data_IF_577155929765
#
_entry.id   IF_577155929765
#
_cell.length_a   1.000
_cell.length_b   1.000
_cell.length_c   1.000
_cell.angle_alpha   90.00
_cell.angle_beta   90.00
_cell.angle_gamma   90.00
#
_symmetry.space_group_name_H-M   'P 1'
#
loop_
_entity.id
_entity.type
_entity.pdbx_description
1 polymer ?
#
# COMPACT_ATOMS: atom_id res chain seq x y z
N UNK A 1 -5.55 -35.37 -10.74
CA UNK A 1 -5.27 -35.47 -9.41
C UNK A 1 -4.26 -34.04 -9.36
N UNK A 2 -5.10 -33.62 -7.80
CA UNK A 2 -4.20 -32.68 -7.24
C UNK A 2 -2.88 -32.74 -6.72
N UNK A 3 -1.86 -32.63 -6.93
CA UNK A 3 -0.49 -33.15 -6.41
C UNK A 3 0.13 -31.77 -5.40
N UNK A 4 0.47 -31.31 -4.20
CA UNK A 4 1.09 -30.53 -3.27
C UNK A 4 2.20 -29.65 -4.19
N UNK A 5 2.57 -28.56 -4.15
CA UNK A 5 3.05 -27.80 -4.85
C UNK A 5 4.13 -27.47 -4.09
N UNK A 6 5.25 -28.07 -4.44
CA UNK A 6 6.78 -27.85 -4.29
C UNK A 6 6.52 -26.29 -3.06
N UNK A 7 7.03 -26.67 -1.77
CA UNK A 7 7.38 -25.22 -0.97
C UNK A 7 8.36 -24.78 -1.55
N UNK A 8 8.31 -23.86 -2.34
CA UNK A 8 9.47 -22.72 -2.63
C UNK A 8 9.05 -21.72 -2.20
N UNK A 9 9.77 -20.84 -1.04
CA UNK A 9 9.77 -19.86 -0.63
C UNK A 9 10.46 -18.91 -1.68
N UNK A 10 10.01 -17.79 -1.92
CA UNK A 10 10.98 -16.53 -2.50
C UNK A 10 11.56 -16.28 -0.94
N UNK A 11 12.78 -15.58 -2.09
CA UNK A 11 13.43 -14.85 -1.04
C UNK A 11 12.99 -13.29 -0.23
N UNK A 12 13.13 -13.11 0.22
CA UNK A 12 12.26 -12.29 1.38
C UNK A 12 13.17 -10.50 1.36
N UNK A 13 13.15 -9.83 1.53
CA UNK A 13 13.40 -8.21 1.41
C UNK A 13 12.92 -7.49 2.60
N UNK A 14 12.96 -6.51 3.57
CA UNK A 14 13.34 -5.92 4.19
C UNK A 14 12.54 -4.81 3.76
N UNK A 15 11.56 -4.12 4.61
CA UNK A 15 10.59 -2.91 4.68
C UNK A 15 10.40 -2.33 5.88
N UNK A 16 9.74 -1.29 5.88
CA UNK A 16 9.61 -0.95 6.57
C UNK A 16 8.14 -0.08 6.73
N UNK A 17 7.21 -0.70 7.66
CA UNK A 17 5.73 -0.30 7.25
C UNK A 17 5.52 0.14 9.11
N UNK A 18 5.08 1.65 8.85
CA UNK A 18 4.98 2.89 9.69
C UNK A 18 6.29 2.87 10.81
N UNK A 19 7.08 2.28 10.53
CA UNK A 19 8.53 2.16 11.22
C UNK A 19 8.99 1.09 11.72
N UNK A 20 8.08 0.10 11.66
CA UNK A 20 8.21 -1.55 12.00
C UNK A 20 8.83 -2.02 10.88
N UNK A 21 10.30 -2.91 11.07
CA UNK A 21 10.11 -3.49 10.11
C UNK A 21 9.82 -4.93 9.76
N UNK A 22 9.25 -5.31 8.33
CA UNK A 22 8.50 -6.63 7.91
C UNK A 22 9.54 -7.17 7.00
N UNK A 23 10.00 -7.90 6.85
CA UNK A 23 9.92 -9.22 6.37
C UNK A 23 8.85 -9.53 5.16
N UNK A 24 8.91 -9.40 3.35
CA UNK A 24 7.99 -9.34 3.09
C UNK A 24 8.69 -10.27 1.52
N UNK A 25 7.97 -11.49 1.15
CA UNK A 25 8.35 -12.06 0.13
C UNK A 25 8.90 -11.18 -1.02
N UNK A 26 9.97 -11.16 -1.77
CA UNK A 26 10.23 -10.57 -3.03
C UNK A 26 9.49 -10.25 -4.54
N UNK A 27 9.36 -9.11 -4.97
CA UNK A 27 8.32 -9.53 -5.99
C UNK A 27 7.00 -9.06 -5.71
N UNK A 28 6.46 -9.50 -4.64
CA UNK A 28 5.13 -8.33 -3.93
C UNK A 28 5.04 -7.20 -4.10
N UNK A 29 3.63 -6.66 -3.73
CA UNK A 29 3.24 -5.40 -3.51
C UNK A 29 3.71 -4.79 -2.11
N UNK A 30 3.47 -3.42 -1.97
CA UNK A 30 3.37 -2.58 -0.69
C UNK A 30 2.46 -2.63 0.27
N UNK A 31 1.17 -3.42 -0.34
CA UNK A 31 -0.14 -3.72 0.07
C UNK A 31 0.28 -5.15 0.87
N UNK A 32 0.71 -6.40 -0.11
CA UNK A 32 1.14 -7.31 0.66
C UNK A 32 1.80 -6.84 1.90
N UNK A 33 2.99 -5.78 1.89
CA UNK A 33 4.03 -5.88 3.33
C UNK A 33 2.40 -4.62 4.53
N UNK A 34 2.11 -4.31 3.88
CA UNK A 34 1.04 -3.73 4.87
C UNK A 34 -0.25 -4.48 5.30
N UNK A 35 -0.64 -5.66 5.04
CA UNK A 35 -1.33 -7.01 5.31
C UNK A 35 -0.07 -7.37 6.24
N UNK A 36 0.79 -8.14 5.98
CA UNK A 36 1.75 -8.82 6.71
C UNK A 36 2.05 -8.40 8.05
N UNK A 37 2.13 -7.11 8.28
CA UNK A 37 2.70 -5.88 8.79
C UNK A 37 1.19 -6.25 9.76
N UNK A 38 -0.14 -6.65 9.96
CA UNK A 38 -1.12 -6.61 10.36
C UNK A 38 -1.73 -4.99 10.60
N UNK A 39 -1.82 -4.28 9.96
CA UNK A 39 -2.09 -3.20 10.23
C UNK A 39 -3.67 -2.99 10.76
N UNK A 40 -4.34 -2.30 11.43
CA UNK A 40 -6.07 -2.20 11.33
C UNK A 40 -6.77 -1.28 10.09
N UNK A 41 -5.91 -0.75 9.86
CA UNK A 41 -6.07 0.53 8.25
C UNK A 41 -4.97 0.81 7.61
N UNK A 42 -4.45 1.41 6.95
CA UNK A 42 -3.26 1.89 5.76
C UNK A 42 -4.05 3.44 5.40
N UNK A 43 -5.43 3.84 5.44
CA UNK A 43 -5.84 5.48 4.83
C UNK A 43 -7.53 5.31 6.16
N UNK A 44 -8.08 6.70 6.08
CA UNK A 44 -9.30 6.26 6.07
C UNK A 44 -9.58 7.28 5.41
N UNK A 45 -11.21 7.04 4.59
CA UNK A 45 -11.76 7.97 3.31
C UNK A 45 -11.28 9.71 4.18
N UNK A 46 -11.68 9.97 2.31
CA UNK A 46 -11.50 11.52 3.32
C UNK A 46 -12.52 12.02 3.68
N UNK A 47 -13.75 11.15 3.51
CA UNK A 47 -15.18 12.27 3.68
C UNK A 47 -15.81 10.91 4.86
N UNK A 48 -15.75 11.39 6.00
CA UNK A 48 -16.64 10.53 6.95
C UNK A 48 -15.72 9.28 7.58
N UNK A 49 -13.96 9.26 7.20
CA UNK A 49 -13.28 8.71 8.23
C UNK A 49 -12.97 7.25 8.43
N UNK A 50 -13.53 6.51 7.27
CA UNK A 50 -13.91 4.93 7.02
C UNK A 50 -12.60 4.51 7.08
N UNK A 51 -11.88 3.77 8.31
CA UNK A 51 -10.97 3.30 8.07
C UNK A 51 -10.88 2.04 6.49
N UNK A 52 -9.89 2.10 5.66
CA UNK A 52 -9.73 1.37 4.74
C UNK A 52 -8.45 0.46 4.53
N UNK A 53 -8.69 -0.93 4.21
CA UNK A 53 -7.12 -1.98 4.15
C UNK A 53 -7.24 -2.16 2.67
N UNK A 54 -6.47 -2.67 2.04
CA UNK A 54 -5.84 -3.20 0.97
C UNK A 54 -7.16 -4.51 0.40
N UNK A 55 -7.81 -4.09 -0.16
CA UNK A 55 -8.77 -5.04 -0.60
C UNK A 55 -8.45 -5.35 -2.28
N UNK A 56 -8.88 -4.96 -3.26
CA UNK A 56 -9.04 -5.45 -4.52
C UNK A 56 -7.78 -5.93 -5.16
N UNK A 57 -6.73 -6.00 -4.41
CA UNK A 57 -5.10 -6.23 -5.37
C UNK A 57 -5.18 -5.78 -7.17
N UNK A 58 -6.08 -5.21 -7.44
CA UNK A 58 -6.27 -4.91 -8.94
C UNK A 58 -5.87 -3.26 -9.13
N UNK A 59 -5.34 -2.12 -8.18
CA UNK A 59 -5.44 -0.94 -8.43
C UNK A 59 -7.12 -0.27 -9.32
N UNK A 60 -7.51 -0.73 -8.73
CA UNK A 60 -9.16 -0.36 -9.23
C UNK A 60 -10.06 0.33 -7.61
N UNK A 61 -10.15 -0.11 -6.28
CA UNK A 61 -11.16 0.09 -5.52
C UNK A 61 -10.27 1.81 -4.81
N UNK A 62 -8.91 2.07 -4.95
CA UNK A 62 -8.36 2.98 -4.56
C UNK A 62 -8.13 2.64 -2.69
N UNK A 63 -8.58 1.78 -2.44
CA UNK A 63 -8.47 1.26 -0.78
C UNK A 63 -7.23 1.50 -0.19
N UNK A 64 -5.97 1.12 -1.27
CA UNK A 64 -5.08 0.34 -0.49
C UNK A 64 -3.96 2.24 -0.51
N UNK A 65 -4.63 2.93 -0.79
CA UNK A 65 -3.77 4.34 -0.98
C UNK A 65 -2.77 4.34 0.62
N UNK A 66 -1.36 4.32 -0.07
CA UNK A 66 -0.31 4.77 1.10
C UNK A 66 0.30 5.96 1.04
N UNK A 67 1.26 6.38 1.98
CA UNK A 67 2.37 7.51 1.49
C UNK A 67 3.54 6.32 1.29
N UNK A 68 4.24 6.08 -0.07
CA UNK A 68 5.66 5.37 -0.20
C UNK A 68 6.65 6.43 -0.47
N UNK A 69 7.64 6.14 0.74
CA UNK A 69 8.81 6.54 -0.09
C UNK A 69 8.47 8.31 0.40
N UNK A 70 7.94 8.50 0.95
CA UNK A 70 7.81 10.55 0.95
C UNK A 70 6.57 10.36 0.09
N UNK A 71 6.01 9.54 -0.62
CA UNK A 71 5.13 9.93 -1.65
C UNK A 71 3.50 9.41 -1.67
N UNK A 72 2.95 10.79 -1.39
CA UNK A 72 1.84 10.27 -0.65
C UNK A 72 0.48 9.48 -2.04
N UNK A 73 -0.45 9.37 -1.58
CA UNK A 73 -1.40 8.71 -2.64
C UNK A 73 -1.51 7.73 -3.35
N UNK A 74 -0.13 6.92 -3.10
CA UNK A 74 0.40 5.80 -3.97
C UNK A 74 -0.70 4.51 -3.82
N UNK A 75 -0.51 3.76 -4.63
CA UNK A 75 -1.96 2.75 -4.47
C UNK A 75 -0.41 1.33 -4.65
N UNK A 76 -0.94 1.35 -2.99
CA UNK A 76 0.28 0.07 -2.22
C UNK A 76 -0.06 -1.05 -3.48
N UNK A 77 -1.12 -1.56 -3.86
CA UNK A 77 -0.95 -2.64 -4.56
C UNK A 77 -0.54 -2.72 -5.75
N UNK A 78 0.09 -1.77 -6.66
CA UNK A 78 0.84 -1.60 -7.82
C UNK A 78 1.81 -1.35 -7.56
N UNK A 79 2.41 -1.15 -6.13
CA UNK A 79 3.99 -0.58 -5.82
C UNK A 79 4.35 -2.38 -5.51
N UNK A 80 5.37 -2.46 -6.17
CA UNK A 80 6.39 -3.46 -6.13
C UNK A 80 7.15 -2.87 -4.80
N UNK A 81 7.30 -4.14 -3.52
CA UNK A 81 8.27 -3.64 -2.73
C UNK A 81 10.09 -4.07 -3.01
N UNK A 82 10.88 -3.11 -2.40
CA UNK A 82 12.04 -3.33 -2.49
C UNK A 82 12.64 -2.89 -1.04
N UNK A 83 14.48 -3.55 -1.18
CA UNK A 83 14.74 -3.33 0.05
C UNK A 83 14.66 -1.89 0.94
N UNK A 84 14.55 -2.05 2.27
CA UNK A 84 14.11 -0.57 3.19
C UNK A 84 13.60 0.72 2.60
N UNK A 85 12.42 -0.05 1.38
CA UNK A 85 11.42 0.84 1.56
C UNK A 85 10.25 1.04 2.87
N UNK A 86 9.95 2.39 2.65
CA UNK A 86 9.29 3.36 3.62
C UNK A 86 7.88 2.63 3.26
N UNK A 87 7.10 2.52 4.08
CA UNK A 87 5.34 2.31 3.96
C UNK A 87 4.50 2.91 5.32
N UNK A 88 3.85 4.26 4.74
CA UNK A 88 3.20 4.50 6.00
C UNK A 88 1.86 5.09 5.58
N UNK A 89 0.98 4.93 6.55
CA UNK A 89 -0.57 5.39 6.51
C UNK A 89 -1.20 6.71 5.84
N UNK A 90 -1.54 6.60 4.56
CA UNK A 90 -2.32 7.75 4.25
C UNK A 90 -3.17 8.56 5.27
N UNK A 91 -2.52 10.20 5.23
CA UNK A 91 -3.38 11.12 6.67
C UNK A 91 -4.48 12.25 5.28
N UNK A 92 -5.63 11.65 5.98
CA UNK A 92 -6.38 12.75 5.05
C UNK A 92 -6.37 12.92 3.43
N UNK A 93 -6.87 13.65 2.84
CA UNK A 93 -6.71 13.70 1.35
C UNK A 93 -5.33 14.57 1.32
N UNK A 94 -5.21 13.61 -0.32
CA UNK A 94 -3.94 14.43 -1.26
C UNK A 94 -3.96 16.19 -0.39
N UNK A 95 -2.49 16.70 -0.49
CA UNK A 95 -2.44 17.90 -0.81
C UNK A 95 -2.36 18.05 -2.17
N UNK A 96 -3.44 18.95 -2.86
CA UNK A 96 -3.24 19.63 -4.35
C UNK A 96 -1.81 19.82 -4.17
N UNK A 97 -0.73 20.20 -5.38
CA UNK A 97 0.06 21.41 -5.29
C UNK A 97 -1.01 22.75 -5.65
N UNK A 98 -0.51 23.74 -5.13
CA UNK A 98 -0.63 24.83 -5.07
C UNK A 98 -0.55 25.66 -6.54
N UNK A 99 -1.94 25.55 -7.37
CA UNK A 99 -1.50 25.83 -8.49
C UNK A 99 -2.80 24.41 -9.52
N UNK A 100 -2.64 23.62 -9.31
CA UNK A 100 -3.62 22.62 -9.89
C UNK A 100 -5.42 22.87 -9.69
N UNK A 101 -5.53 23.83 -9.86
CA UNK A 101 -7.23 24.20 -10.24
C UNK A 101 -7.86 22.86 -10.77
N UNK A 102 -8.45 22.63 -9.61
CA UNK A 102 -9.83 21.34 -9.96
C UNK A 102 -10.02 21.21 -11.71
N UNK A 103 -9.80 20.39 -11.88
CA UNK A 103 -10.60 20.16 -13.68
C UNK A 103 -11.41 19.74 -13.62
N UNK A 104 -12.48 20.29 -13.26
CA UNK A 104 -13.66 19.36 -13.78
C UNK A 104 -14.93 20.80 -14.06
N UNK A 105 -14.84 20.99 -15.29
CA UNK A 105 -15.68 21.70 -15.80
C UNK A 105 -16.20 21.05 -16.52
N UNK A 106 -17.63 21.30 -17.14
CA UNK A 106 -18.56 19.63 -17.57
C UNK A 106 -19.15 19.06 -17.10
#
# INVERSE_FOLDING_TARGET
MFAPRPDIRPATVEVFVEGCPVLVPEGASAAAAVLLAGLPAIRETPVGGAPRLPYCMMGVCFDCLAEIDGVASRQACMVTVAPGMRIAAQRGARQARPGAAPGIAA
#
